data_IF_971648454745
#
_entry.id   IF_971648454745
#
_cell.length_a   1.000
_cell.length_b   1.000
_cell.length_c   1.000
_cell.angle_alpha   90.00
_cell.angle_beta   90.00
_cell.angle_gamma   90.00
#
_symmetry.space_group_name_H-M   'P 1'
#
loop_
_entity.id
_entity.type
_entity.pdbx_description
1 polymer ?
#
# COMPACT_ATOMS: atom_id res chain seq x y z
N UNK A 1 -12.03 -18.48 -19.68
CA UNK A 1 -11.60 -17.52 -18.26
C UNK A 1 -13.08 -16.20 -18.67
N UNK A 2 -13.21 -15.68 -17.50
CA UNK A 2 -14.39 -15.09 -17.70
C UNK A 2 -14.19 -13.87 -17.32
N UNK A 3 -14.78 -12.66 -17.93
CA UNK A 3 -14.23 -11.39 -17.88
C UNK A 3 -14.96 -10.31 -18.30
N UNK A 4 -14.99 -8.81 -17.74
CA UNK A 4 -15.85 -7.69 -17.99
C UNK A 4 -15.59 -7.23 -19.41
N UNK A 5 -16.35 -6.87 -19.47
CA UNK A 5 -16.37 -5.42 -21.00
C UNK A 5 -16.61 -4.42 -19.99
N UNK A 6 -15.40 -3.23 -20.62
CA UNK A 6 -15.90 -1.78 -20.47
C UNK A 6 -15.81 -1.18 -21.64
N UNK A 7 -16.92 -0.47 -21.90
CA UNK A 7 -17.22 0.78 -23.09
C UNK A 7 -17.48 1.97 -23.10
N UNK A 8 -16.36 3.06 -23.40
CA UNK A 8 -16.48 4.65 -23.56
C UNK A 8 -16.90 5.18 -24.55
N UNK A 9 -17.70 5.99 -24.81
CA UNK A 9 -17.75 6.86 -25.33
C UNK A 9 -17.88 8.49 -24.92
N UNK A 10 -17.34 9.42 -26.01
CA UNK A 10 -17.51 11.41 -25.06
C UNK A 10 -17.88 11.88 -25.77
N UNK A 11 -18.41 11.46 -26.96
CA UNK A 11 -19.42 12.71 -27.92
C UNK A 11 -20.70 12.45 -27.74
N UNK A 12 -21.20 13.24 -28.16
CA UNK A 12 -23.27 13.54 -27.94
C UNK A 12 -22.85 12.91 -29.64
N UNK A 13 -22.78 12.31 -30.61
CA UNK A 13 -22.72 11.30 -31.94
C UNK A 13 -22.27 10.01 -32.05
N UNK A 14 -21.19 10.05 -30.28
CA UNK A 14 -20.89 8.40 -30.61
C UNK A 14 -21.90 7.78 -29.58
N UNK A 15 -22.19 8.64 -28.84
CA UNK A 15 -23.43 7.97 -27.77
C UNK A 15 -24.79 7.64 -28.39
N UNK A 16 -25.63 8.60 -29.65
CA UNK A 16 -26.55 8.41 -30.69
C UNK A 16 -26.37 7.33 -31.69
N UNK A 17 -25.02 6.77 -32.31
CA UNK A 17 -24.54 6.45 -33.44
C UNK A 17 -24.03 4.75 -32.92
N UNK A 18 -22.70 4.47 -33.79
CA UNK A 18 -22.71 3.22 -33.82
C UNK A 18 -21.50 2.97 -32.46
N UNK A 19 -20.98 4.48 -31.45
CA UNK A 19 -19.78 4.13 -30.86
C UNK A 19 -19.57 2.92 -30.07
N UNK A 20 -20.90 2.64 -28.81
CA UNK A 20 -21.09 1.57 -28.27
C UNK A 20 -21.07 0.00 -28.86
N UNK A 21 -22.07 -0.25 -30.03
CA UNK A 21 -22.36 -1.10 -30.76
C UNK A 21 -20.85 -1.91 -31.40
N UNK A 22 -20.16 -1.00 -31.92
CA UNK A 22 -18.86 -1.40 -32.81
C UNK A 22 -18.00 -2.02 -31.36
N UNK A 23 -17.82 -0.98 -30.61
CA UNK A 23 -16.56 -1.38 -29.37
C UNK A 23 -17.43 -3.05 -29.03
N UNK A 24 -18.43 -3.13 -28.29
CA UNK A 24 -19.16 -4.36 -27.97
C UNK A 24 -18.51 -5.49 -29.09
N UNK A 25 -18.90 -5.11 -30.09
CA UNK A 25 -18.94 -6.04 -31.21
C UNK A 25 -17.13 -6.80 -31.58
N UNK A 26 -16.13 -5.64 -31.60
CA UNK A 26 -14.84 -5.87 -31.34
C UNK A 26 -14.36 -6.80 -30.26
N UNK A 27 -14.48 -6.21 -28.99
CA UNK A 27 -15.04 -7.05 -27.55
C UNK A 27 -15.54 -8.69 -28.02
N UNK A 28 -16.40 -8.28 -28.60
CA UNK A 28 -16.92 -9.98 -28.59
C UNK A 28 -16.62 -11.27 -28.93
N UNK A 29 -15.91 -10.53 -30.51
CA UNK A 29 -15.01 -11.14 -31.72
C UNK A 29 -13.56 -11.41 -30.78
N UNK A 30 -13.12 -10.58 -29.79
CA UNK A 30 -12.11 -11.01 -29.48
C UNK A 30 -12.18 -12.14 -28.60
N UNK A 31 -13.25 -11.85 -27.64
CA UNK A 31 -13.77 -12.68 -26.68
C UNK A 31 -13.83 -14.29 -27.08
N UNK A 32 -14.39 -14.78 -28.21
CA UNK A 32 -15.16 -15.85 -29.01
C UNK A 32 -13.76 -16.66 -30.04
N UNK A 33 -11.89 -15.82 -30.16
CA UNK A 33 -11.29 -16.26 -30.74
C UNK A 33 -10.18 -16.75 -29.66
N UNK A 34 -10.55 -15.59 -28.34
CA UNK A 34 -9.56 -16.38 -27.24
C UNK A 34 -10.28 -17.06 -26.04
N UNK A 35 -11.27 -17.53 -26.04
CA UNK A 35 -12.08 -18.68 -24.91
C UNK A 35 -12.37 -17.46 -23.56
N UNK A 36 -12.79 -16.55 -24.12
CA UNK A 36 -13.11 -15.43 -22.83
C UNK A 36 -14.83 -15.06 -22.98
N UNK A 37 -15.58 -15.29 -21.76
CA UNK A 37 -16.35 -15.32 -21.61
C UNK A 37 -16.94 -14.09 -20.79
N UNK A 38 -17.39 -13.02 -21.79
CA UNK A 38 -18.47 -11.44 -21.11
C UNK A 38 -19.43 -12.05 -20.04
N UNK A 39 -19.29 -11.22 -19.25
CA UNK A 39 -20.23 -11.95 -18.24
C UNK A 39 -20.85 -10.65 -18.03
N UNK A 40 -20.46 -9.61 -18.37
CA UNK A 40 -21.30 -8.17 -17.70
C UNK A 40 -20.48 -7.07 -18.23
N UNK A 41 -21.32 -6.22 -19.01
CA UNK A 41 -20.84 -4.84 -19.83
C UNK A 41 -20.72 -3.69 -18.91
N UNK A 42 -19.72 -2.99 -18.68
CA UNK A 42 -20.14 -1.28 -17.74
C UNK A 42 -20.22 -0.78 -19.73
N UNK A 43 -20.86 0.78 -19.48
CA UNK A 43 -20.58 1.59 -20.42
C UNK A 43 -20.61 2.70 -19.66
N UNK A 44 -19.39 3.76 -19.94
CA UNK A 44 -19.66 5.26 -19.67
C UNK A 44 -19.92 5.71 -20.44
N UNK A 45 -20.34 6.83 -20.04
CA UNK A 45 -21.26 8.19 -20.84
C UNK A 45 -20.60 9.55 -20.23
N UNK A 46 -19.20 9.55 -20.79
CA UNK A 46 -18.58 11.33 -21.72
C UNK A 46 -19.35 11.91 -21.88
N UNK A 47 -20.21 12.72 -21.12
CA UNK A 47 -20.41 14.18 -21.43
C UNK A 47 -19.18 14.87 -22.05
N UNK A 48 -19.91 16.05 -22.80
CA UNK A 48 -18.71 16.83 -23.68
C UNK A 48 -17.73 17.41 -22.87
N UNK A 49 -16.22 17.57 -24.13
CA UNK A 49 -15.33 18.63 -23.54
C UNK A 49 -14.49 18.50 -22.42
N UNK A 50 -13.39 18.74 -22.38
CA UNK A 50 -11.81 18.71 -22.07
C UNK A 50 -11.60 19.00 -20.68
N UNK A 51 -12.17 17.48 -20.31
CA UNK A 51 -11.75 16.88 -18.71
C UNK A 51 -11.67 14.96 -18.86
N UNK A 52 -11.49 14.57 -18.59
CA UNK A 52 -11.35 13.06 -18.27
C UNK A 52 -12.33 13.20 -16.88
N UNK A 53 -13.49 13.45 -17.15
CA UNK A 53 -14.41 13.27 -15.94
C UNK A 53 -14.09 12.10 -15.31
N UNK A 54 -13.97 13.31 -14.08
CA UNK A 54 -13.55 12.42 -12.56
C UNK A 54 -14.56 11.44 -12.11
N UNK A 55 -15.66 11.95 -12.40
CA UNK A 55 -16.97 11.47 -12.03
C UNK A 55 -17.09 9.75 -13.26
N UNK A 56 -17.20 8.71 -13.02
CA UNK A 56 -16.83 7.89 -13.72
C UNK A 56 -18.02 6.75 -12.95
N UNK A 57 -18.74 6.37 -12.64
CA UNK A 57 -19.55 5.79 -11.97
C UNK A 57 -19.92 4.13 -12.83
N UNK A 58 -19.20 3.91 -14.46
CA UNK A 58 -19.66 2.69 -14.56
C UNK A 58 -18.01 2.29 -14.29
N UNK A 59 -17.49 3.12 -14.17
CA UNK A 59 -15.49 2.24 -13.96
C UNK A 59 -16.19 1.96 -12.27
N UNK A 60 -16.30 3.09 -11.41
CA UNK A 60 -16.54 2.68 -10.17
C UNK A 60 -17.15 1.35 -9.76
N UNK A 61 -18.24 1.36 -10.42
CA UNK A 61 -19.10 0.20 -10.36
C UNK A 61 -18.34 -1.51 -10.89
N UNK A 62 -18.18 -1.28 -12.02
CA UNK A 62 -17.04 -2.22 -12.54
C UNK A 62 -16.19 -2.31 -11.06
N UNK A 63 -15.36 -1.62 -10.49
CA UNK A 63 -14.22 -1.89 -10.05
C UNK A 63 -14.82 -2.61 -8.63
N UNK A 64 -16.13 -2.14 -8.27
CA UNK A 64 -17.16 -3.13 -6.95
C UNK A 64 -17.07 -4.06 -7.09
N UNK A 65 -17.61 -4.43 -8.54
CA UNK A 65 -17.95 -5.73 -8.81
C UNK A 65 -16.64 -6.81 -9.56
N UNK A 66 -15.61 -6.60 -9.67
CA UNK A 66 -14.25 -7.01 -9.66
C UNK A 66 -13.73 -7.48 -8.50
N UNK A 67 -13.66 -6.62 -7.15
CA UNK A 67 -13.79 -7.35 -6.01
C UNK A 67 -14.70 -8.26 -5.21
N UNK A 68 -15.93 -8.00 -5.49
CA UNK A 68 -16.86 -8.97 -5.23
C UNK A 68 -17.02 -9.97 -5.90
N UNK A 69 -16.47 -10.70 -7.15
CA UNK A 69 -16.91 -11.74 -7.79
C UNK A 69 -16.57 -12.81 -8.33
N UNK A 70 -14.87 -12.58 -8.12
CA UNK A 70 -14.44 -13.41 -8.52
C UNK A 70 -13.59 -13.42 -9.54
N UNK A 71 -14.55 -12.39 -10.70
CA UNK A 71 -13.75 -12.08 -12.13
C UNK A 71 -12.43 -11.25 -11.88
N UNK A 72 -11.82 -11.36 -12.62
CA UNK A 72 -9.94 -10.98 -12.75
C UNK A 72 -9.90 -10.15 -13.74
N UNK A 73 -10.60 -10.21 -15.48
CA UNK A 73 -10.13 -9.71 -16.36
C UNK A 73 -11.22 -8.79 -16.60
N UNK A 74 -10.55 -7.49 -17.27
CA UNK A 74 -11.15 -6.32 -18.18
C UNK A 74 -10.81 -6.35 -19.37
N UNK A 75 -12.13 -6.56 -20.31
CA UNK A 75 -11.85 -6.38 -21.82
C UNK A 75 -12.24 -5.33 -22.19
N UNK A 76 -11.31 -4.47 -23.09
CA UNK A 76 -11.59 -2.90 -23.59
C UNK A 76 -11.57 -2.96 -24.87
N UNK A 77 -12.07 -1.95 -25.93
CA UNK A 77 -11.80 -2.51 -27.04
C UNK A 77 -10.11 -1.85 -27.12
N UNK A 78 -9.43 -0.63 -26.96
CA UNK A 78 -8.32 0.04 -26.93
C UNK A 78 -8.23 0.84 -25.75
N UNK A 79 -6.93 1.26 -25.51
CA UNK A 79 -6.31 2.16 -24.48
C UNK A 79 -7.21 3.63 -23.90
N UNK A 80 -7.31 3.90 -25.14
CA UNK A 80 -8.41 5.79 -25.00
C UNK A 80 -9.91 5.42 -24.44
N UNK A 81 -10.14 3.92 -24.31
CA UNK A 81 -11.70 3.69 -23.51
C UNK A 81 -11.02 3.69 -21.87
N UNK A 82 -9.87 3.72 -21.69
CA UNK A 82 -9.45 3.95 -19.98
C UNK A 82 -9.27 5.68 -20.19
N UNK A 83 -8.21 6.12 -20.68
CA UNK A 83 -8.12 7.73 -20.83
C UNK A 83 -7.67 8.20 -22.30
N UNK A 84 -7.81 9.14 -22.20
CA UNK A 84 -6.76 9.92 -23.34
C UNK A 84 -5.40 10.37 -23.19
N UNK A 85 -4.96 10.36 -21.89
CA UNK A 85 -4.16 10.93 -21.37
C UNK A 85 -3.29 9.87 -20.78
N UNK A 86 -2.20 9.54 -21.54
CA UNK A 86 -1.32 8.38 -21.51
C UNK A 86 -0.80 8.06 -20.11
N UNK A 87 -0.48 9.22 -19.16
CA UNK A 87 -0.51 9.04 -17.37
C UNK A 87 -1.71 8.17 -16.81
N UNK A 88 -2.63 8.82 -16.75
CA UNK A 88 -3.69 8.64 -16.36
C UNK A 88 -3.65 7.05 -17.04
N UNK A 89 -3.90 6.56 -18.25
CA UNK A 89 -3.86 5.24 -18.71
C UNK A 89 -2.79 4.38 -18.10
N UNK A 90 -1.83 4.81 -17.84
CA UNK A 90 -0.48 4.28 -16.81
C UNK A 90 -0.59 3.97 -15.86
N UNK A 91 -1.22 5.04 -14.64
CA UNK A 91 -1.86 4.66 -13.91
C UNK A 91 -2.94 4.03 -13.22
N UNK A 92 -3.82 3.94 -14.44
CA UNK A 92 -5.39 3.03 -14.00
C UNK A 92 -4.27 1.13 -14.31
N UNK A 93 -3.93 0.90 -14.96
CA UNK A 93 -3.17 -0.19 -15.81
C UNK A 93 -2.39 -0.52 -14.45
N UNK A 94 -1.41 0.30 -13.73
CA UNK A 94 -0.41 0.04 -12.29
C UNK A 94 -1.56 -0.05 -11.63
N UNK A 95 -2.49 0.39 -11.22
CA UNK A 95 -3.41 -0.12 -9.72
C UNK A 95 -4.03 -1.36 -10.45
N UNK A 96 -4.82 -1.31 -10.74
CA UNK A 96 -5.33 -3.05 -11.69
C UNK A 96 -4.07 -4.13 -11.53
N UNK A 97 -3.00 -3.86 -11.81
CA UNK A 97 -2.14 -5.02 -11.59
C UNK A 97 -1.65 -4.96 -9.85
N UNK A 98 -1.62 -4.11 -9.38
CA UNK A 98 -1.11 -4.32 -7.63
C UNK A 98 -2.55 -5.13 -7.36
N UNK A 99 -4.11 -4.82 -7.84
CA UNK A 99 -5.03 -5.45 -6.99
C UNK A 99 -5.08 -7.01 -7.74
N UNK A 100 -4.35 -7.15 -8.74
CA UNK A 100 -4.21 -8.64 -9.15
C UNK A 100 -5.52 -8.53 -10.40
N UNK A 101 -5.65 -7.55 -10.76
CA UNK A 101 -6.62 -7.40 -12.14
C UNK A 101 -5.66 -7.64 -13.48
N UNK A 102 -6.42 -8.19 -14.33
CA UNK A 102 -6.18 -7.70 -15.40
C UNK A 102 -6.95 -7.04 -16.32
N UNK A 103 -5.80 -6.79 -17.59
CA UNK A 103 -6.71 -5.73 -18.59
C UNK A 103 -6.57 -6.42 -20.39
N UNK A 104 -7.23 -6.57 -20.79
CA UNK A 104 -6.78 -6.56 -22.07
C UNK A 104 -7.74 -5.79 -22.87
N UNK A 105 -7.08 -5.02 -24.22
CA UNK A 105 -7.10 -4.47 -25.12
C UNK A 105 -7.32 -5.00 -26.08
N UNK A 106 -8.61 -5.02 -27.04
CA UNK A 106 -8.27 -5.70 -28.10
C UNK A 106 -7.82 -5.05 -29.51
N UNK A 107 -7.26 -3.99 -29.31
CA UNK A 107 -6.26 -3.26 -30.58
C UNK A 107 -4.72 -3.03 -29.84
N UNK A 108 -5.14 -3.25 -28.31
CA UNK A 108 -3.08 -3.64 -28.16
C UNK A 108 -3.06 -4.79 -27.24
N UNK A 109 -2.82 -5.93 -27.93
CA UNK A 109 -2.83 -7.69 -27.51
C UNK A 109 -1.52 -7.38 -25.96
N UNK A 110 -0.49 -6.91 -26.90
CA UNK A 110 0.83 -6.69 -25.83
C UNK A 110 1.10 -5.22 -24.91
N UNK A 111 0.05 -5.42 -24.42
CA UNK A 111 0.05 -4.10 -23.10
C UNK A 111 1.24 -3.96 -22.50
N UNK A 112 1.92 -5.00 -22.52
CA UNK A 112 2.99 -5.19 -21.15
C UNK A 112 4.18 -5.17 -21.73
N UNK A 113 4.64 -5.60 -23.36
CA UNK A 113 5.63 -5.92 -23.86
C UNK A 113 6.21 -4.80 -25.21
N UNK A 114 6.92 -4.10 -24.78
CA UNK A 114 7.63 -3.50 -26.13
C UNK A 114 7.58 -1.95 -26.43
N UNK A 115 6.22 -1.50 -26.01
CA UNK A 115 6.31 -0.13 -26.33
C UNK A 115 7.16 0.65 -25.67
N UNK A 116 8.13 1.56 -26.88
CA UNK A 116 9.15 2.67 -25.97
C UNK A 116 8.78 3.26 -25.51
N UNK A 117 7.70 3.98 -25.68
CA UNK A 117 6.77 5.06 -24.86
C UNK A 117 5.94 5.21 -23.52
N UNK A 118 5.89 3.76 -23.60
CA UNK A 118 5.29 3.21 -22.06
C UNK A 118 6.17 2.95 -21.12
N UNK A 119 7.33 2.22 -21.89
CA UNK A 119 8.51 1.71 -20.87
C UNK A 119 9.17 2.87 -20.72
N UNK A 120 9.51 3.98 -20.97
CA UNK A 120 9.54 5.49 -20.90
C UNK A 120 8.93 5.91 -19.65
N UNK A 121 7.52 6.08 -20.22
CA UNK A 121 6.84 6.97 -19.01
C UNK A 121 6.99 5.59 -17.55
N UNK A 122 6.64 4.83 -17.62
CA UNK A 122 6.85 3.86 -16.80
C UNK A 122 8.33 3.85 -15.72
N UNK A 123 9.61 3.99 -16.35
CA UNK A 123 10.48 4.40 -16.10
C UNK A 123 10.52 5.89 -14.97
N UNK A 124 10.48 7.23 -15.77
CA UNK A 124 10.03 8.30 -15.08
C UNK A 124 9.30 8.19 -14.06
N UNK A 125 8.09 7.32 -14.08
CA UNK A 125 6.99 7.76 -12.99
C UNK A 125 7.93 6.92 -11.58
N UNK A 126 8.54 5.65 -12.03
CA UNK A 126 9.50 5.45 -11.01
C UNK A 126 10.33 6.01 -10.60
N UNK A 127 10.89 6.69 -11.55
CA UNK A 127 11.73 7.79 -10.72
C UNK A 127 11.53 8.98 -9.64
N UNK A 128 10.02 9.59 -10.18
CA UNK A 128 9.77 10.38 -9.47
C UNK A 128 9.06 9.74 -8.18
N UNK A 129 8.86 8.26 -7.95
CA UNK A 129 7.97 7.95 -6.83
C UNK A 129 9.61 7.67 -5.77
N UNK A 130 10.88 7.26 -6.11
CA UNK A 130 11.92 6.91 -5.63
C UNK A 130 12.20 8.17 -5.39
N UNK A 131 12.23 9.78 -5.74
CA UNK A 131 12.58 11.36 -5.59
C UNK A 131 11.49 11.46 -4.08
N UNK A 132 10.74 11.26 -4.39
CA UNK A 132 9.52 11.78 -3.45
C UNK A 132 9.88 10.98 -2.16
N UNK A 133 10.01 9.26 -2.21
CA UNK A 133 10.50 9.01 -1.06
C UNK A 133 11.42 8.87 -0.42
N UNK A 134 12.70 9.99 -1.00
CA UNK A 134 14.08 10.33 -0.72
C UNK A 134 13.69 11.66 0.05
N UNK A 135 12.68 12.41 -0.63
CA UNK A 135 12.37 13.66 -0.17
C UNK A 135 11.51 13.47 1.44
N UNK A 136 10.95 12.86 1.40
CA UNK A 136 10.50 12.46 2.84
C UNK A 136 11.09 12.28 3.48
N UNK A 137 12.48 11.39 3.24
CA UNK A 137 13.37 10.64 4.47
C UNK A 137 14.10 11.98 4.62
N UNK A 138 14.67 12.59 3.80
CA UNK A 138 15.59 14.25 3.86
C UNK A 138 14.22 15.17 5.20
N UNK A 139 13.50 15.34 4.82
CA UNK A 139 12.38 15.67 5.62
C UNK A 139 12.73 15.10 7.07
N UNK A 140 12.49 14.03 6.92
CA UNK A 140 11.99 13.47 8.50
C UNK A 140 13.45 13.34 9.38
N UNK A 141 14.63 13.22 8.49
CA UNK A 141 15.91 13.01 9.11
C UNK A 141 15.89 14.67 9.68
N UNK A 142 15.53 15.65 8.74
CA UNK A 142 16.01 17.19 9.11
C UNK A 142 14.93 17.53 10.45
N UNK A 143 14.05 17.06 10.36
CA UNK A 143 13.01 16.99 11.63
C UNK A 143 13.51 16.79 12.76
N UNK A 144 14.35 15.64 12.92
CA UNK A 144 14.67 15.05 13.99
C UNK A 144 16.23 15.42 14.38
N UNK A 145 17.08 16.05 13.27
CA UNK A 145 17.75 16.70 14.19
C UNK A 145 17.68 18.13 14.66
N UNK A 146 16.91 19.06 14.23
CA UNK A 146 16.18 19.95 15.04
C UNK A 146 15.61 19.65 16.27
N UNK A 147 15.07 18.27 16.43
CA UNK A 147 14.31 18.33 17.82
C UNK A 147 15.56 17.55 18.50
N UNK A 148 16.72 16.86 17.95
CA UNK A 148 17.82 16.86 18.66
C UNK A 148 18.52 18.21 18.98
N UNK A 149 18.76 19.13 18.60
CA UNK A 149 19.38 20.44 18.63
C UNK A 149 18.45 21.20 20.03
N UNK A 150 17.26 21.05 20.11
CA UNK A 150 16.53 22.31 20.61
C UNK A 150 16.59 21.17 22.06
N UNK A 151 16.22 19.80 21.78
CA UNK A 151 15.24 19.22 23.54
C UNK A 151 16.73 18.56 24.38
N UNK A 152 18.05 18.08 23.44
CA UNK A 152 19.07 17.22 23.65
C UNK A 152 18.36 15.51 23.16
N UNK A 153 17.42 15.53 23.02
CA UNK A 153 16.94 13.96 22.22
C UNK A 153 16.24 14.24 21.69
N UNK A 154 15.78 13.43 20.36
CA UNK A 154 14.52 12.94 19.42
C UNK A 154 13.96 11.70 19.98
N UNK A 155 12.59 11.75 20.11
CA UNK A 155 12.38 10.26 20.67
C UNK A 155 12.42 9.04 20.23
N UNK A 156 12.99 8.05 21.48
CA UNK A 156 13.18 6.82 21.17
C UNK A 156 12.83 5.79 22.18
N UNK A 157 13.41 4.89 22.15
CA UNK A 157 13.11 3.84 23.18
C UNK A 157 12.72 3.94 24.78
N UNK A 158 11.71 4.48 25.00
CA UNK A 158 11.61 5.30 26.67
C UNK A 158 12.24 4.13 27.73
N UNK A 159 12.91 4.15 28.84
CA UNK A 159 13.47 3.72 29.81
C UNK A 159 12.56 2.56 30.25
N UNK A 160 13.27 1.56 30.81
CA UNK A 160 12.30 1.19 31.84
C UNK A 160 11.38 1.90 33.23
N UNK A 161 10.85 1.82 33.66
CA UNK A 161 9.88 3.27 34.47
C UNK A 161 9.24 4.25 33.76
N UNK A 162 9.06 4.63 33.06
CA UNK A 162 8.48 5.74 32.24
C UNK A 162 6.90 5.81 31.96
N UNK A 163 6.37 4.47 31.98
CA UNK A 163 5.00 3.86 31.70
C UNK A 163 4.42 4.19 33.05
N UNK A 164 2.75 3.99 33.40
CA UNK A 164 2.57 3.95 34.81
C UNK A 164 2.30 2.53 34.94
N UNK A 165 2.52 2.08 36.13
CA UNK A 165 2.73 0.73 36.64
C UNK A 165 4.10 -0.17 36.52
N UNK A 166 5.29 0.79 36.28
CA UNK A 166 6.76 0.20 35.75
C UNK A 166 7.01 0.71 37.00
N UNK A 167 6.57 1.50 37.93
CA UNK A 167 7.08 2.42 39.41
C UNK A 167 7.62 1.50 40.30
N UNK A 168 6.44 0.45 40.22
CA UNK A 168 6.14 -0.43 41.11
C UNK A 168 7.24 -1.61 41.39
N UNK A 169 7.28 -2.05 40.26
CA UNK A 169 8.37 -3.01 39.62
C UNK A 169 9.81 -2.27 39.71
N UNK A 170 10.11 -1.43 39.50
CA UNK A 170 11.84 -0.77 39.96
C UNK A 170 11.80 -0.02 41.32
N UNK A 171 10.96 -0.36 42.08
CA UNK A 171 11.13 0.04 43.47
C UNK A 171 11.44 -1.67 44.08
N UNK A 172 10.88 -2.72 43.36
CA UNK A 172 10.42 -4.27 44.34
C UNK A 172 12.18 -5.04 43.34
N UNK A 173 12.71 -4.30 42.35
CA UNK A 173 13.70 -4.51 41.98
C UNK A 173 14.79 -3.93 42.56
N UNK A 174 14.64 -2.61 43.10
CA UNK A 174 15.91 -2.10 44.24
C UNK A 174 16.05 -3.09 45.46
N UNK A 175 14.58 -3.11 46.08
CA UNK A 175 14.74 -3.76 47.46
C UNK A 175 15.17 -5.65 47.28
N UNK A 176 14.85 -5.88 46.00
CA UNK A 176 15.14 -7.32 46.13
C UNK A 176 17.35 -7.28 46.08
N UNK A 177 17.70 -6.24 45.52
CA UNK A 177 19.09 -5.83 45.23
C UNK A 177 19.57 -5.23 46.65
N UNK A 178 18.81 -4.49 47.30
CA UNK A 178 19.64 -4.01 48.95
C UNK A 178 19.30 -5.16 49.89
N UNK A 179 18.58 -6.23 49.52
CA UNK A 179 19.06 -7.57 50.48
C UNK A 179 20.08 -8.33 49.71
N UNK A 180 20.94 -8.05 49.28
CA UNK A 180 22.10 -8.89 48.58
C UNK A 180 21.77 -9.83 47.45
N UNK A 181 20.65 -9.75 46.71
CA UNK A 181 20.33 -10.35 45.75
C UNK A 181 21.15 -10.55 44.57
N UNK A 182 21.23 -11.58 44.10
CA UNK A 182 21.95 -11.44 42.76
C UNK A 182 21.30 -11.02 41.63
N UNK A 183 21.40 -10.43 40.10
CA UNK A 183 20.65 -9.92 39.11
C UNK A 183 19.62 -11.53 38.81
N UNK A 184 20.46 -12.52 38.64
CA UNK A 184 19.52 -13.63 38.43
C UNK A 184 18.57 -14.18 39.13
N UNK A 185 19.10 -14.29 40.09
CA UNK A 185 17.71 -14.23 41.11
C UNK A 185 16.83 -13.55 41.30
N UNK A 186 17.25 -12.48 41.25
CA UNK A 186 16.22 -11.26 41.23
C UNK A 186 15.26 -11.10 39.77
N UNK A 187 15.72 -12.33 39.12
CA UNK A 187 14.81 -11.89 37.67
C UNK A 187 13.68 -12.92 38.06
N UNK A 188 14.48 -14.50 38.80
CA UNK A 188 14.03 -15.58 38.93
C UNK A 188 13.10 -15.31 39.76
N UNK A 189 13.12 -14.63 40.89
CA UNK A 189 11.60 -14.16 41.79
C UNK A 189 10.93 -13.34 41.62
N UNK A 190 11.27 -12.13 40.39
CA UNK A 190 10.45 -11.38 39.57
C UNK A 190 8.83 -12.68 38.51
N UNK A 191 9.83 -13.43 38.10
CA UNK A 191 9.06 -14.36 37.09
C UNK A 191 8.16 -15.63 38.13
N UNK A 192 8.51 -15.73 39.07
CA UNK A 192 7.68 -16.39 40.70
C UNK A 192 6.84 -15.81 40.74
N UNK A 193 6.74 -14.40 41.27
CA UNK A 193 5.94 -13.48 41.38
C UNK A 193 4.76 -13.13 40.92
N UNK A 194 5.04 -14.00 39.04
CA UNK A 194 4.03 -13.73 38.02
C UNK A 194 4.32 -12.03 37.46
N UNK A 195 5.37 -11.13 37.49
CA UNK A 195 5.79 -10.22 37.08
C UNK A 195 6.07 -9.82 35.34
N UNK A 196 6.05 -9.60 35.01
CA UNK A 196 6.01 -9.61 33.10
C UNK A 196 6.87 -8.21 33.19
N UNK A 197 8.19 -8.39 32.01
CA UNK A 197 8.53 -7.23 31.28
C UNK A 197 7.24 -6.51 30.63
N UNK A 198 7.75 -5.03 30.39
CA UNK A 198 6.71 -4.76 29.36
C UNK A 198 6.35 -5.34 27.75
N UNK A 199 7.07 -6.24 27.04
CA UNK A 199 6.43 -7.17 26.25
C UNK A 199 5.72 -8.34 26.69
N UNK A 200 5.59 -8.36 28.16
CA UNK A 200 4.61 -9.55 28.91
C UNK A 200 6.06 -10.92 28.13
N UNK A 201 6.99 -10.74 28.66
CA UNK A 201 8.31 -11.61 28.30
C UNK A 201 8.72 -11.66 29.62
N UNK A 202 9.11 -13.15 30.29
CA UNK A 202 9.92 -13.21 31.46
C UNK A 202 10.97 -12.89 31.43
N UNK A 203 11.79 -12.35 33.09
CA UNK A 203 12.68 -11.60 33.29
C UNK A 203 13.71 -12.39 33.26
N UNK A 204 14.49 -11.35 32.85
CA UNK A 204 16.26 -12.40 32.69
C UNK A 204 17.09 -11.33 33.52
N UNK A 205 18.41 -11.66 34.07
CA UNK A 205 19.42 -11.23 34.73
C UNK A 205 20.06 -10.05 34.00
N UNK A 206 20.32 -10.23 32.88
CA UNK A 206 20.48 -9.09 31.69
C UNK A 206 19.50 -8.21 31.92
N UNK A 207 18.20 -8.10 31.78
CA UNK A 207 17.68 -7.17 31.79
C UNK A 207 17.77 -6.25 33.02
N UNK A 208 16.96 -7.18 34.20
CA UNK A 208 17.86 -6.29 35.59
C UNK A 208 18.81 -5.35 35.71
N UNK A 209 19.83 -6.11 35.58
CA UNK A 209 21.10 -5.29 35.35
C UNK A 209 21.10 -4.10 34.59
N UNK A 210 20.12 -3.79 33.37
CA UNK A 210 20.07 -2.80 32.47
C UNK A 210 19.59 -2.06 33.07
N UNK A 211 18.67 -2.10 34.12
CA UNK A 211 17.10 -1.14 34.85
C UNK A 211 18.47 -0.57 35.44
N UNK A 212 19.30 -1.45 36.26
CA UNK A 212 19.55 -1.38 37.46
C UNK A 212 20.60 -0.23 37.84
N UNK A 213 21.47 -0.43 36.77
CA UNK A 213 23.02 -0.21 36.66
C UNK A 213 22.72 1.27 35.48
N UNK A 214 21.68 1.61 34.62
CA UNK A 214 21.56 2.13 33.58
C UNK A 214 22.57 1.95 32.70
N UNK A 215 23.65 0.72 32.83
CA UNK A 215 24.52 0.50 31.69
C UNK A 215 24.00 -0.23 30.62
N UNK A 216 24.43 0.32 29.27
CA UNK A 216 23.94 -0.68 28.32
C UNK A 216 25.17 -1.41 28.04
N UNK A 217 25.30 -2.57 28.21
CA UNK A 217 26.49 -3.85 27.61
C UNK A 217 27.37 -2.73 26.54
N UNK A 218 28.28 -3.00 26.55
CA UNK A 218 29.33 -2.64 25.33
C UNK A 218 29.48 -3.69 24.19
N UNK A 219 28.47 -3.36 23.22
CA UNK A 219 28.12 -4.28 22.25
C UNK A 219 26.84 -4.53 21.69
N UNK A 220 25.78 -3.38 20.71
CA UNK A 220 25.46 -3.49 20.17
C UNK A 220 25.17 -2.49 19.43
#
# INVERSE_FOLDING_TARGET
MKAHAYLRVSGKGQIEGDGFPRQLKAVREYAATHDLQIVRVFREEGVSGTTDSMDRPAWSELMTVLHANGVRTIVIERLDRLARDLMVQETIIADLQKNGFDLISVAEPDLMATDPTRILVRQMMGAVAQYEKSQIVLKLRGARLRKRVKEGRCEGRKPFGFYDGEDAVIERLKALRAAGMGFDRIAAQLNAEGLKTRTGKPWHGLVVNRILTGKKQKGE
#
